data_IF_910478866368
#
_entry.id   IF_910478866368
#
_cell.length_a   1.000
_cell.length_b   1.000
_cell.length_c   1.000
_cell.angle_alpha   90.00
_cell.angle_beta   90.00
_cell.angle_gamma   90.00
#
_symmetry.space_group_name_H-M   'P 1'
#
loop_
_entity.id
_entity.type
_entity.pdbx_description
1 polymer ?
#
# COMPACT_ATOMS: atom_id res chain seq x y z
N UNK A 1 -27.12 10.83 -9.07
CA UNK A 1 -27.04 9.71 -9.98
C UNK A 1 -25.72 8.57 -8.59
N UNK A 2 -25.64 7.84 -8.01
CA UNK A 2 -25.32 7.28 -7.12
C UNK A 2 -24.29 6.48 -7.81
N UNK A 3 -23.06 6.95 -7.33
CA UNK A 3 -21.94 6.23 -7.97
C UNK A 3 -21.47 5.20 -7.34
N UNK A 4 -20.91 3.83 -8.22
CA UNK A 4 -20.80 2.47 -7.82
C UNK A 4 -19.30 2.95 -6.90
N UNK A 5 -18.99 2.51 -5.70
CA UNK A 5 -17.51 2.27 -5.13
C UNK A 5 -16.90 1.33 -6.23
N UNK A 6 -15.62 1.60 -5.81
CA UNK A 6 -14.76 0.64 -6.71
C UNK A 6 -13.61 -0.30 -5.18
N UNK A 7 -13.56 0.52 -4.74
CA UNK A 7 -12.89 0.93 -3.56
C UNK A 7 -12.99 1.79 -2.26
N UNK A 8 -13.19 1.70 -1.20
CA UNK A 8 -13.13 2.04 0.07
C UNK A 8 -11.99 1.78 1.18
N UNK A 9 -11.27 2.48 1.38
CA UNK A 9 -10.09 2.27 2.17
C UNK A 9 -10.06 3.54 3.08
N UNK A 10 -9.58 3.33 4.42
CA UNK A 10 -9.65 4.16 5.69
C UNK A 10 -8.05 3.88 5.92
N UNK A 11 -7.50 5.23 6.55
CA UNK A 11 -6.11 5.14 7.54
C UNK A 11 -6.48 5.89 8.60
N UNK A 12 -5.83 6.01 9.92
CA UNK A 12 -5.85 7.07 10.96
C UNK A 12 -4.30 7.29 10.95
N UNK A 13 -4.31 8.55 11.23
CA UNK A 13 -2.93 9.72 10.73
C UNK A 13 -3.03 10.09 12.49
N UNK A 14 -1.68 10.51 13.05
CA UNK A 14 -1.72 10.78 13.98
C UNK A 14 -1.02 12.70 13.58
N UNK A 15 -2.32 13.02 13.46
CA UNK A 15 -2.31 14.50 12.45
C UNK A 15 -3.86 15.11 13.14
N UNK A 16 -3.98 16.33 13.41
CA UNK A 16 -5.53 16.99 13.31
C UNK A 16 -5.79 17.08 11.96
N UNK A 17 -7.61 17.15 11.71
CA UNK A 17 -7.88 17.25 10.58
C UNK A 17 -7.03 18.17 9.63
N UNK A 18 -7.32 20.07 10.10
CA UNK A 18 -6.33 20.91 9.45
C UNK A 18 -5.03 20.18 9.21
N UNK A 19 -4.15 19.40 9.60
CA UNK A 19 -3.16 19.20 9.24
C UNK A 19 -3.05 17.88 7.89
N UNK A 20 -4.18 17.23 8.37
CA UNK A 20 -4.29 16.44 6.92
C UNK A 20 -5.08 16.75 6.01
N UNK A 21 -5.68 18.23 6.15
CA UNK A 21 -6.35 19.08 4.94
C UNK A 21 -5.10 19.50 4.15
N UNK A 22 -4.18 20.56 4.76
CA UNK A 22 -2.93 20.94 4.47
C UNK A 22 -1.69 19.60 3.84
N UNK A 23 -2.31 18.77 3.87
CA UNK A 23 -1.37 17.42 3.12
C UNK A 23 -1.72 17.56 2.03
N UNK A 24 -3.49 17.40 1.79
CA UNK A 24 -4.19 17.37 0.47
C UNK A 24 -4.02 17.89 -0.22
N UNK A 25 -3.36 19.93 0.19
CA UNK A 25 -3.79 20.51 -0.18
C UNK A 25 -2.39 21.82 -0.74
N UNK A 26 -2.00 21.01 0.04
CA UNK A 26 -0.18 21.91 -0.24
C UNK A 26 0.30 21.07 -1.46
N UNK A 27 1.16 21.94 -2.49
CA UNK A 27 1.35 21.08 -3.21
C UNK A 27 2.85 20.55 -2.81
N UNK A 28 3.62 21.66 -2.19
CA UNK A 28 4.74 20.80 -1.17
C UNK A 28 4.62 19.45 -0.27
N UNK A 29 3.32 19.35 -0.09
CA UNK A 29 3.14 17.94 0.78
C UNK A 29 2.56 16.90 -0.59
N UNK A 30 2.21 17.54 -1.30
CA UNK A 30 1.30 16.73 -2.03
C UNK A 30 2.24 15.77 -3.26
N UNK A 31 3.65 16.94 -3.39
CA UNK A 31 4.98 15.95 -4.36
C UNK A 31 5.75 15.28 -3.13
N UNK A 32 5.15 15.60 -1.76
CA UNK A 32 6.58 14.99 -1.35
C UNK A 32 5.73 13.28 -0.71
N UNK A 33 4.16 13.34 -0.67
CA UNK A 33 3.60 11.70 -0.26
C UNK A 33 3.22 11.02 -1.55
N UNK A 34 2.38 11.72 -2.15
CA UNK A 34 1.71 11.08 -3.58
C UNK A 34 2.57 11.28 -5.22
N UNK A 35 2.41 12.23 -5.36
CA UNK A 35 2.64 12.85 -6.77
C UNK A 35 3.95 12.97 -7.16
N UNK A 36 5.00 13.43 -8.30
CA UNK A 36 5.98 13.53 -8.32
C UNK A 36 6.03 15.62 -8.65
N UNK A 37 4.81 15.76 -9.28
CA UNK A 37 4.31 17.16 -9.65
C UNK A 37 3.35 17.70 -8.88
N UNK A 38 2.45 18.54 -8.28
CA UNK A 38 0.88 19.36 -8.20
C UNK A 38 1.52 20.55 -8.71
N UNK A 39 0.40 21.00 -9.21
CA UNK A 39 -0.25 22.66 -9.40
C UNK A 39 -1.44 22.75 -8.76
N UNK A 40 -1.44 22.76 -7.31
CA UNK A 40 -3.32 23.07 -6.20
C UNK A 40 -3.03 24.50 -6.03
N UNK A 41 -4.33 25.48 -6.67
CA UNK A 41 -4.67 26.28 -6.52
C UNK A 41 -6.47 26.06 -6.21
N UNK A 42 -6.98 26.35 -4.36
CA UNK A 42 -8.36 25.94 -4.57
C UNK A 42 -9.47 26.65 -4.75
N UNK A 43 -8.91 28.10 -4.45
CA UNK A 43 -9.35 29.22 -4.72
C UNK A 43 -9.75 29.69 -6.40
N UNK A 44 -8.41 29.25 -7.13
CA UNK A 44 -8.78 29.25 -8.52
C UNK A 44 -9.29 27.71 -9.18
N UNK A 45 -9.74 26.89 -8.57
CA UNK A 45 -10.21 25.31 -8.46
C UNK A 45 -9.69 24.17 -9.43
N UNK A 46 -8.55 24.96 -8.72
CA UNK A 46 -7.24 23.99 -9.57
C UNK A 46 -6.52 22.97 -8.42
N UNK A 47 -6.86 22.21 -9.43
CA UNK A 47 -5.95 20.35 -8.20
C UNK A 47 -5.62 19.91 -9.40
N UNK A 48 -4.31 20.44 -9.62
CA UNK A 48 -3.74 19.17 -10.59
C UNK A 48 -2.22 18.68 -9.99
N UNK A 49 -2.39 17.19 -10.64
CA UNK A 49 -1.10 16.10 -10.13
C UNK A 49 -0.70 15.52 -11.06
N UNK A 50 0.40 15.36 -11.50
CA UNK A 50 0.89 13.95 -12.72
C UNK A 50 2.63 13.97 -11.88
N UNK A 51 3.25 12.98 -12.83
CA UNK A 51 4.09 12.65 -13.13
C UNK A 51 4.38 11.22 -12.78
N UNK A 52 5.61 10.60 -12.40
CA UNK A 52 6.27 8.98 -12.24
C UNK A 52 5.31 8.55 -11.39
N UNK A 53 5.43 8.89 -10.39
CA UNK A 53 4.57 8.84 -9.23
C UNK A 53 2.77 8.41 -9.29
N UNK A 54 2.63 9.01 -10.32
CA UNK A 54 0.60 8.85 -10.55
C UNK A 54 0.70 8.40 -11.65
N UNK A 55 -0.52 7.28 -11.65
CA UNK A 55 -1.00 6.38 -12.65
C UNK A 55 -1.42 6.54 -13.67
N UNK A 56 -0.43 5.50 -14.41
CA UNK A 56 -0.68 6.03 -16.06
C UNK A 56 0.66 6.83 -16.12
N UNK A 57 1.52 7.30 -15.27
CA UNK A 57 2.32 8.43 -15.09
C UNK A 57 2.26 9.67 -16.41
N UNK A 58 0.88 10.25 -16.28
CA UNK A 58 0.42 11.14 -16.97
C UNK A 58 1.72 12.71 -17.34
N UNK A 59 1.70 12.88 -18.48
CA UNK A 59 1.96 14.19 -18.37
C UNK A 59 1.24 15.74 -17.96
N UNK A 60 1.73 16.82 -17.91
CA UNK A 60 1.00 17.88 -17.04
C UNK A 60 -0.56 18.01 -17.98
N UNK A 61 -0.65 18.06 -18.84
CA UNK A 61 -1.97 18.18 -19.59
C UNK A 61 -2.55 17.65 -19.59
N UNK A 62 -2.38 16.22 -18.78
CA UNK A 62 -3.39 14.85 -18.26
C UNK A 62 -3.42 14.68 -17.13
N UNK A 63 -3.07 16.11 -16.34
CA UNK A 63 -2.77 15.61 -14.82
C UNK A 63 -3.77 16.58 -14.38
N UNK A 64 -4.91 16.93 -14.75
CA UNK A 64 -5.91 18.15 -14.13
C UNK A 64 -6.84 17.23 -14.05
N UNK A 65 -7.54 17.65 -12.75
CA UNK A 65 -8.69 16.67 -12.13
C UNK A 65 -9.49 17.55 -11.48
N UNK A 66 -11.03 17.71 -12.22
CA UNK A 66 -12.26 18.88 -11.94
C UNK A 66 -12.45 18.34 -10.52
N UNK A 67 -12.02 19.57 -9.73
CA UNK A 67 -12.98 19.30 -8.16
C UNK A 67 -14.85 19.35 -8.65
N UNK A 68 -15.06 18.05 -7.72
CA UNK A 68 -16.55 18.00 -7.82
C UNK A 68 -17.04 18.88 -6.24
N UNK A 69 -16.42 18.61 -5.18
CA UNK A 69 -16.28 19.12 -4.02
C UNK A 69 -15.40 19.26 -3.07
N UNK A 70 -15.33 20.50 -2.26
CA UNK A 70 -14.09 21.24 -1.35
C UNK A 70 -14.68 21.65 -0.59
N UNK A 71 -14.63 21.03 0.56
CA UNK A 71 -14.81 22.19 1.63
C UNK A 71 -13.61 21.71 2.93
N UNK A 72 -13.19 22.82 3.16
CA UNK A 72 -11.66 22.84 4.17
C UNK A 72 -11.82 22.08 5.11
N UNK A 73 -10.92 21.22 5.31
CA UNK A 73 -11.11 20.41 6.90
C UNK A 73 -11.66 19.14 6.95
N UNK A 74 -12.77 19.10 5.83
CA UNK A 74 -13.84 18.31 5.50
C UNK A 74 -13.75 17.22 4.58
N UNK A 75 -14.00 17.82 3.64
CA UNK A 75 -14.25 16.96 2.37
C UNK A 75 -13.42 17.42 0.97
N UNK A 76 -12.94 16.45 0.03
CA UNK A 76 -12.12 17.04 -1.10
C UNK A 76 -12.50 15.74 -2.48
N UNK A 77 -13.71 16.41 -2.91
CA UNK A 77 -13.55 15.39 -4.57
C UNK A 77 -13.51 15.53 -5.55
N UNK A 78 -13.16 15.04 -6.80
CA UNK A 78 -12.57 15.22 -7.84
C UNK A 78 -12.41 14.39 -9.09
N UNK A 79 -12.98 14.57 -10.09
CA UNK A 79 -13.14 13.25 -11.44
C UNK A 79 -11.06 13.47 -11.68
N UNK A 80 -10.81 12.40 -11.61
CA UNK A 80 -9.76 11.63 -11.84
C UNK A 80 -10.00 10.72 -13.32
N UNK A 81 -9.51 10.98 -14.54
CA UNK A 81 -9.23 9.64 -15.76
C UNK A 81 -8.53 8.90 -15.73
N UNK A 82 -8.82 7.54 -15.37
CA UNK A 82 -7.81 6.86 -15.30
C UNK A 82 -7.99 5.54 -16.98
N UNK A 83 -6.92 6.28 -17.75
CA UNK A 83 -7.33 5.40 -18.98
C UNK A 83 -8.08 6.63 -19.72
N UNK A 84 -9.36 5.48 -20.45
CA UNK A 84 -10.20 6.44 -21.23
C UNK A 84 -11.33 6.81 -20.48
N UNK A 85 -11.70 5.84 -18.77
CA UNK A 85 -12.53 6.12 -18.30
C UNK A 85 -12.10 7.55 -17.24
N UNK A 86 -13.66 8.20 -16.94
CA UNK A 86 -13.68 9.21 -15.95
C UNK A 86 -13.85 8.32 -14.70
N UNK A 87 -13.13 8.84 -13.70
CA UNK A 87 -13.54 7.61 -12.03
C UNK A 87 -13.63 9.20 -11.12
N UNK A 88 -13.87 9.05 -9.95
CA UNK A 88 -14.11 9.94 -8.71
C UNK A 88 -13.49 9.38 -7.35
N UNK A 89 -12.58 10.37 -7.13
CA UNK A 89 -11.95 10.02 -5.92
C UNK A 89 -12.48 10.42 -4.91
N UNK A 90 -13.25 10.89 -3.77
CA UNK A 90 -13.79 11.44 -2.48
C UNK A 90 -13.15 11.02 -1.52
N UNK A 91 -12.32 11.98 -0.56
CA UNK A 91 -11.43 12.30 0.48
C UNK A 91 -12.13 12.87 1.46
N UNK A 92 -12.46 12.20 3.21
CA UNK A 92 -12.99 13.09 3.66
C UNK A 92 -11.89 12.43 5.38
N UNK A 93 -12.11 13.96 6.33
CA UNK A 93 -11.79 13.69 7.07
C UNK A 93 -12.60 13.68 8.42
N UNK A 94 -12.21 12.51 9.00
CA UNK A 94 -13.28 12.49 10.33
C UNK A 94 -12.25 12.76 11.76
N UNK A 95 -12.26 13.92 12.29
CA UNK A 95 -11.78 14.02 13.32
C UNK A 95 -11.59 13.19 14.39
N UNK A 96 -10.91 13.27 15.36
CA UNK A 96 -10.78 12.11 16.27
C UNK A 96 -9.34 12.38 17.34
N UNK A 97 -9.55 14.18 18.01
CA UNK A 97 -9.04 14.89 18.85
C UNK A 97 -7.96 15.18 18.16
N UNK A 98 -6.82 14.75 18.29
CA UNK A 98 -5.23 14.87 17.74
C UNK A 98 -5.37 14.26 16.97
N UNK A 99 -5.52 13.21 16.39
CA UNK A 99 -6.01 12.02 15.13
C UNK A 99 -6.81 12.51 14.12
N UNK A 100 -6.98 12.20 12.99
CA UNK A 100 -7.98 12.26 12.11
C UNK A 100 -7.80 10.31 11.56
N UNK A 101 -9.33 10.24 10.77
CA UNK A 101 -9.35 8.98 10.03
C UNK A 101 -9.22 10.19 8.45
N UNK A 102 -8.81 9.70 7.58
CA UNK A 102 -9.00 9.92 6.63
C UNK A 102 -9.24 9.14 5.67
N UNK A 103 -10.27 8.85 5.39
CA UNK A 103 -11.57 8.18 4.50
C UNK A 103 -11.74 8.35 3.29
N UNK A 104 -10.88 7.26 2.41
CA UNK A 104 -10.90 7.42 0.90
C UNK A 104 -12.08 7.15 -0.08
N UNK A 105 -12.88 7.40 -0.82
CA UNK A 105 -13.54 6.74 -1.70
C UNK A 105 -13.29 6.67 -3.10
N UNK A 106 -12.75 5.81 -3.67
CA UNK A 106 -12.79 6.00 -5.52
C UNK A 106 -13.46 4.76 -5.96
N UNK A 107 -14.58 5.65 -6.48
CA UNK A 107 -16.09 5.04 -7.55
C UNK A 107 -15.87 5.55 -9.02
N UNK A 108 -16.32 4.13 -9.84
CA UNK A 108 -16.72 4.63 -11.17
C UNK A 108 -17.50 5.65 -11.50
N UNK A 109 -16.88 6.19 -13.21
CA UNK A 109 -17.59 7.25 -13.24
C UNK A 109 -19.44 6.48 -14.16
N UNK A 110 -19.83 7.60 -14.53
CA UNK A 110 -21.20 7.49 -15.07
C UNK A 110 -21.49 6.22 -15.93
N UNK A 111 -19.94 6.50 -16.86
CA UNK A 111 -20.47 5.65 -18.30
C UNK A 111 -20.00 4.33 -18.48
N UNK A 112 -19.76 3.75 -17.09
CA UNK A 112 -18.75 2.46 -17.24
C UNK A 112 -19.67 0.91 -17.45
N UNK A 113 -19.52 0.19 -17.96
CA UNK A 113 -19.47 -1.25 -17.73
C UNK A 113 -18.43 -2.05 -16.94
N UNK A 114 -19.10 -2.89 -16.92
CA UNK A 114 -18.72 -3.43 -15.06
C UNK A 114 -17.17 -4.54 -15.59
N UNK A 115 -16.82 -4.57 -16.51
CA UNK A 115 -16.03 -5.96 -16.84
C UNK A 115 -13.82 -5.31 -16.94
N UNK A 116 -13.67 -4.01 -17.48
CA UNK A 116 -12.44 -3.77 -16.65
C UNK A 116 -11.81 -3.26 -15.31
N UNK A 117 -12.04 -3.79 -14.19
CA UNK A 117 -11.26 -3.37 -13.17
C UNK A 117 -11.08 -4.22 -12.17
N UNK A 118 -9.64 -4.53 -12.35
CA UNK A 118 -8.88 -5.44 -10.85
C UNK A 118 -9.53 -4.72 -9.68
N UNK A 119 -10.12 -5.02 -9.22
CA UNK A 119 -10.26 -3.82 -7.61
C UNK A 119 -8.91 -3.57 -6.73
N UNK A 120 -8.18 -4.86 -6.92
CA UNK A 120 -6.94 -5.21 -6.37
C UNK A 120 -5.48 -4.37 -6.44
N UNK A 121 -5.82 -3.90 -7.73
CA UNK A 121 -4.82 -2.88 -8.33
C UNK A 121 -5.27 -1.52 -7.89
N UNK A 122 -6.29 -1.14 -7.91
CA UNK A 122 -7.01 -0.18 -7.12
C UNK A 122 -6.78 0.61 -5.85
N UNK A 123 -6.83 -0.95 -5.12
CA UNK A 123 -6.28 -0.89 -3.83
C UNK A 123 -5.12 -1.05 -2.79
N UNK A 124 -4.30 -1.38 -3.86
CA UNK A 124 -3.03 -1.43 -3.28
C UNK A 124 -2.25 0.00 -4.05
N UNK A 125 -2.42 0.38 -4.94
CA UNK A 125 -2.16 2.08 -5.15
C UNK A 125 -2.06 2.37 -3.61
N UNK A 126 -3.50 2.58 -3.40
CA UNK A 126 -4.22 3.48 -2.44
C UNK A 126 -3.48 2.97 -0.55
N UNK A 127 -3.31 1.74 -1.20
CA UNK A 127 -2.22 1.59 0.24
C UNK A 127 -1.29 2.47 0.58
N UNK A 128 -0.48 2.12 -0.20
CA UNK A 128 0.39 2.79 -0.66
C UNK A 128 0.83 4.34 -0.38
N UNK A 129 -0.14 5.08 -1.12
CA UNK A 129 -0.42 6.10 -1.04
C UNK A 129 -0.72 6.72 0.48
N UNK A 130 -1.69 6.17 1.14
CA UNK A 130 -2.15 6.54 2.46
C UNK A 130 -1.52 6.01 2.99
N UNK A 131 0.02 5.06 3.16
CA UNK A 131 0.45 4.77 4.09
C UNK A 131 1.87 5.76 4.27
N UNK A 132 1.99 6.56 2.79
CA UNK A 132 3.09 7.69 2.81
C UNK A 132 2.30 8.78 3.45
N UNK A 133 1.20 9.12 2.96
CA UNK A 133 0.63 10.22 3.97
C UNK A 133 0.74 10.03 5.23
N UNK A 134 0.20 8.69 5.81
CA UNK A 134 0.69 9.05 7.70
C UNK A 134 2.19 8.92 7.99
N UNK A 135 3.06 8.46 7.01
CA UNK A 135 4.22 8.53 7.73
C UNK A 135 4.92 9.74 7.23
N UNK A 136 4.47 10.42 6.19
CA UNK A 136 4.90 12.45 6.02
C UNK A 136 4.11 12.92 7.04
N UNK A 137 3.47 12.30 7.84
CA UNK A 137 2.51 13.28 8.54
C UNK A 137 2.88 12.96 9.93
N UNK A 138 3.61 11.90 10.13
CA UNK A 138 4.59 11.43 11.25
C UNK A 138 5.88 12.29 11.52
N UNK A 139 5.97 12.92 10.43
CA UNK A 139 7.53 13.43 9.70
C UNK A 139 8.62 12.13 9.35
N UNK A 140 8.01 10.84 9.27
CA UNK A 140 9.09 9.96 8.53
C UNK A 140 9.19 9.83 7.20
N UNK A 141 10.06 8.82 6.64
CA UNK A 141 9.80 9.03 5.22
C UNK A 141 9.30 8.08 4.59
N UNK A 142 8.61 8.83 3.57
CA UNK A 142 7.28 8.74 2.66
C UNK A 142 7.91 8.20 1.34
N UNK A 143 8.76 7.57 0.83
CA UNK A 143 9.33 6.84 -0.14
C UNK A 143 9.12 5.56 -0.81
N UNK A 144 8.42 4.81 -0.49
CA UNK A 144 7.91 3.93 -1.21
C UNK A 144 6.96 4.15 -2.14
N UNK A 145 7.56 4.35 -3.12
CA UNK A 145 6.47 4.73 -4.15
C UNK A 145 6.52 3.50 -5.88
N UNK A 146 5.36 3.76 -6.43
CA UNK A 146 5.45 2.74 -7.50
C UNK A 146 5.43 3.61 -8.83
N UNK A 147 7.04 3.77 -9.30
CA UNK A 147 7.37 4.22 -10.40
C UNK A 147 6.80 3.55 -11.53
N UNK A 148 5.68 4.23 -12.38
CA UNK A 148 4.99 4.13 -13.52
C UNK A 148 5.14 3.78 -15.10
N UNK A 149 7.02 3.51 -14.46
CA UNK A 149 7.87 3.33 -16.11
C UNK A 149 8.91 2.44 -16.27
N UNK A 150 9.85 1.55 -15.34
CA UNK A 150 10.53 0.91 -15.82
C UNK A 150 9.86 -0.69 -16.26
N UNK A 151 10.37 -1.03 -17.31
CA UNK A 151 10.24 -2.81 -17.64
C UNK A 151 9.79 -3.28 -16.71
N UNK A 152 8.50 -3.60 -16.51
CA UNK A 152 8.32 -4.27 -14.65
C UNK A 152 8.63 -5.39 -15.03
N UNK A 153 9.34 -6.62 -15.97
CA UNK A 153 9.62 -7.55 -16.44
C UNK A 153 10.60 -8.57 -15.49
N UNK A 154 10.54 -9.57 -15.61
CA UNK A 154 11.22 -10.76 -14.89
C UNK A 154 11.30 -10.14 -13.14
N UNK A 155 12.49 -10.49 -12.66
CA UNK A 155 12.40 -10.54 -11.38
C UNK A 155 12.36 -9.27 -10.68
N UNK A 156 11.65 -9.63 -9.13
CA UNK A 156 11.43 -7.95 -8.80
C UNK A 156 12.34 -7.78 -7.61
N UNK A 157 13.21 -6.68 -7.38
CA UNK A 157 13.87 -5.99 -6.32
C UNK A 157 13.63 -4.78 -5.83
N UNK A 158 13.12 -5.19 -4.52
CA UNK A 158 12.79 -3.98 -3.75
C UNK A 158 13.38 -3.76 -2.50
N UNK A 159 13.93 -2.49 -2.41
CA UNK A 159 14.42 -2.30 -0.29
C UNK A 159 13.85 -1.07 -0.21
N UNK A 160 13.90 -0.71 1.49
CA UNK A 160 13.76 0.34 1.94
C UNK A 160 14.92 0.16 3.32
N UNK A 161 15.16 2.00 3.81
CA UNK A 161 15.64 1.41 4.70
C UNK A 161 14.50 1.22 6.42
N UNK A 162 14.90 0.73 7.23
CA UNK A 162 13.74 0.75 8.19
C UNK A 162 14.32 1.42 9.89
N UNK A 163 14.00 2.49 10.23
CA UNK A 163 14.21 3.00 11.41
C UNK A 163 13.98 1.94 12.27
N UNK A 164 14.80 0.72 12.68
CA UNK A 164 14.52 -0.14 13.47
C UNK A 164 15.56 -1.31 13.49
N UNK A 165 16.32 -1.84 14.79
CA UNK A 165 17.34 -3.08 14.56
C UNK A 165 16.84 -4.36 14.26
N UNK A 166 17.73 -5.33 13.77
CA UNK A 166 17.82 -5.89 12.69
C UNK A 166 16.88 -7.21 13.61
N UNK A 167 17.01 -7.03 14.56
CA UNK A 167 15.95 -7.94 15.73
C UNK A 167 14.31 -7.98 15.63
N UNK A 168 14.26 -6.38 15.38
CA UNK A 168 12.97 -6.29 15.76
C UNK A 168 12.38 -6.19 13.95
N UNK A 169 13.14 -6.30 12.93
CA UNK A 169 12.40 -6.11 11.75
C UNK A 169 12.81 -7.87 11.04
N UNK A 170 13.47 -8.82 11.98
CA UNK A 170 13.50 -10.12 12.01
C UNK A 170 11.98 -10.80 12.48
N UNK A 171 11.63 -10.03 13.53
CA UNK A 171 10.30 -10.69 14.90
C UNK A 171 9.55 -10.01 13.39
N UNK A 172 9.27 -9.08 12.49
CA UNK A 172 8.44 -8.64 11.89
C UNK A 172 8.22 -9.74 10.54
N UNK A 173 9.25 -10.67 10.18
CA UNK A 173 9.51 -11.45 8.97
C UNK A 173 9.05 -12.92 9.89
N UNK A 174 9.29 -13.29 10.85
CA UNK A 174 9.09 -14.97 11.73
C UNK A 174 8.17 -15.28 12.95
N UNK A 175 7.59 -13.76 13.23
CA UNK A 175 6.74 -14.08 14.77
C UNK A 175 5.29 -14.57 13.70
N UNK A 176 4.50 -15.67 14.10
CA UNK A 176 3.42 -15.62 13.65
C UNK A 176 2.34 -14.38 14.18
N UNK A 177 2.54 -13.88 14.99
CA UNK A 177 1.58 -12.92 15.43
C UNK A 177 1.72 -11.03 14.71
N UNK A 178 3.21 -11.42 14.21
CA UNK A 178 3.89 -9.73 13.81
C UNK A 178 2.89 -9.81 12.14
N UNK A 179 3.28 -11.31 11.38
CA UNK A 179 3.06 -11.69 9.95
C UNK A 179 1.77 -11.31 9.76
N UNK A 180 0.42 -11.93 10.45
CA UNK A 180 -0.90 -11.29 10.79
C UNK A 180 -0.84 -9.87 10.84
N UNK A 181 -0.50 -9.23 11.31
CA UNK A 181 -0.56 -7.96 11.14
C UNK A 181 -0.15 -7.24 9.57
N UNK A 182 0.55 -7.73 8.89
CA UNK A 182 0.84 -7.24 7.59
C UNK A 182 0.77 -7.86 6.44
N UNK A 183 1.02 -9.77 6.46
CA UNK A 183 0.95 -10.51 5.45
C UNK A 183 0.20 -11.60 5.69
N UNK A 184 0.15 -11.99 6.56
CA UNK A 184 -0.41 -13.47 6.55
C UNK A 184 -2.12 -12.91 6.98
N UNK A 185 -2.57 -14.33 6.81
CA UNK A 185 -3.71 -14.51 7.15
C UNK A 185 -4.36 -15.81 8.50
N UNK A 186 -3.59 -16.51 8.57
CA UNK A 186 -3.18 -17.75 9.73
C UNK A 186 -1.87 -17.86 9.87
N UNK A 187 -0.90 -16.93 9.96
CA UNK A 187 0.58 -18.04 10.01
C UNK A 187 0.46 -18.91 10.76
N UNK A 188 1.74 -19.39 10.30
CA UNK A 188 2.24 -20.73 10.84
C UNK A 188 3.56 -21.23 10.67
N UNK A 189 4.36 -20.76 11.03
CA UNK A 189 5.69 -20.85 10.91
C UNK A 189 6.68 -21.64 11.79
N UNK A 190 7.75 -22.38 10.96
CA UNK A 190 8.28 -23.57 11.80
C UNK A 190 9.99 -22.59 11.03
N UNK A 191 10.65 -22.00 11.99
CA UNK A 191 11.76 -21.19 12.09
C UNK A 191 13.07 -21.68 11.58
N UNK A 192 13.16 -23.07 10.76
CA UNK A 192 14.51 -23.38 10.62
C UNK A 192 14.34 -23.60 8.96
N UNK A 193 15.32 -24.19 8.35
CA UNK A 193 15.29 -24.28 6.91
C UNK A 193 14.68 -26.06 6.93
N UNK A 194 13.95 -26.16 5.85
CA UNK A 194 13.43 -27.09 5.30
C UNK A 194 11.92 -26.94 6.28
N UNK A 195 11.59 -25.94 7.12
CA UNK A 195 10.43 -25.53 8.26
C UNK A 195 9.31 -24.89 7.03
N UNK A 196 8.14 -25.18 7.62
CA UNK A 196 6.71 -24.54 7.27
C UNK A 196 6.99 -22.78 7.39
N UNK A 197 6.77 -22.14 6.12
CA UNK A 197 6.15 -21.04 6.01
C UNK A 197 4.73 -20.58 5.71
N UNK A 198 3.75 -21.05 6.50
CA UNK A 198 2.49 -20.96 6.22
C UNK A 198 1.87 -19.62 6.41
N UNK A 199 1.19 -18.80 5.17
CA UNK A 199 0.45 -17.52 5.42
C UNK A 199 -0.96 -17.57 5.99
N UNK A 200 -1.32 -18.76 5.18
CA UNK A 200 -2.63 -18.71 5.14
C UNK A 200 -3.47 -18.20 4.30
N UNK A 201 -2.88 -17.98 3.18
CA UNK A 201 -3.25 -17.20 1.98
C UNK A 201 -4.38 -18.36 1.16
N UNK A 202 -5.46 -17.97 0.99
CA UNK A 202 -6.32 -18.82 -0.05
C UNK A 202 -5.84 -19.67 -1.20
N UNK A 203 -5.92 -20.64 -1.57
CA UNK A 203 -5.46 -21.43 -2.29
C UNK A 203 -3.85 -21.60 -3.09
N UNK A 204 -2.85 -20.84 -1.82
CA UNK A 204 -1.75 -21.15 -1.64
C UNK A 204 -1.29 -22.72 -0.75
N UNK A 205 -0.33 -23.20 -0.94
CA UNK A 205 0.14 -24.60 -0.08
C UNK A 205 1.10 -23.86 0.94
N UNK A 206 1.15 -24.65 2.27
CA UNK A 206 2.55 -24.07 2.85
C UNK A 206 3.76 -23.96 2.56
N UNK A 207 4.62 -22.38 2.13
CA UNK A 207 5.52 -22.72 0.96
C UNK A 207 6.96 -22.78 2.35
N UNK A 208 8.28 -23.72 2.38
CA UNK A 208 9.35 -24.13 2.22
C UNK A 208 9.99 -23.40 2.22
N UNK A 209 10.83 -22.72 3.93
CA UNK A 209 12.16 -21.95 4.24
C UNK A 209 13.61 -22.40 3.27
N UNK A 210 13.86 -22.55 2.32
CA UNK A 210 15.12 -23.26 2.03
C UNK A 210 16.41 -21.99 2.23
N UNK A 211 16.56 -21.06 2.61
CA UNK A 211 17.93 -20.23 3.65
C UNK A 211 17.09 -19.26 5.00
N UNK A 212 18.12 -19.74 6.07
CA UNK A 212 17.19 -19.25 7.38
C UNK A 212 18.57 -18.54 7.71
N UNK A 213 18.86 -17.10 7.82
CA UNK A 213 20.29 -16.79 8.61
C UNK A 213 19.28 -15.53 9.80
N UNK A 214 19.15 -16.69 11.07
CA UNK A 214 18.90 -15.07 11.79
C UNK A 214 19.25 -13.81 12.28
N UNK A 215 18.24 -12.93 11.92
CA UNK A 215 18.39 -11.47 11.61
C UNK A 215 18.86 -10.86 10.58
N UNK A 216 19.19 -11.93 9.16
CA UNK A 216 19.79 -11.40 8.04
C UNK A 216 19.44 -12.05 7.14
N UNK A 217 18.49 -13.09 6.84
CA UNK A 217 18.65 -13.67 5.38
C UNK A 217 17.16 -14.73 5.67
N UNK A 218 16.23 -14.11 5.19
CA UNK A 218 14.84 -15.22 4.87
C UNK A 218 14.50 -15.48 3.45
N UNK A 219 14.91 -17.11 3.60
CA UNK A 219 14.35 -17.12 1.56
C UNK A 219 13.31 -18.60 1.72
N UNK A 220 12.10 -18.13 1.03
CA UNK A 220 11.22 -19.53 1.26
C UNK A 220 10.68 -19.36 -0.23
N UNK A 221 10.27 -20.51 -0.82
CA UNK A 221 9.74 -20.94 -2.16
C UNK A 221 8.09 -20.19 -2.41
N UNK A 222 7.87 -19.72 -3.61
CA UNK A 222 6.80 -19.43 -3.70
C UNK A 222 5.98 -20.26 -4.51
N UNK A 223 5.94 -21.52 -4.80
CA UNK A 223 5.28 -22.26 -5.82
C UNK A 223 5.51 -23.73 -4.85
N UNK A 224 4.78 -24.51 -5.18
CA UNK A 224 4.14 -25.91 -4.89
C UNK A 224 5.93 -26.83 -5.82
N UNK A 225 5.93 -27.83 -5.31
CA UNK A 225 7.00 -29.11 -5.71
C UNK A 225 6.70 -29.29 -7.01
N UNK A 226 7.68 -28.90 -8.13
CA UNK A 226 7.16 -29.21 -9.63
C UNK A 226 7.13 -27.70 -10.03
N UNK A 227 6.44 -26.14 -9.72
CA UNK A 227 6.40 -25.28 -10.06
C UNK A 227 7.84 -24.39 -10.84
N UNK A 228 7.65 -23.23 -10.98
CA UNK A 228 8.73 -22.55 -11.59
C UNK A 228 9.51 -22.53 -10.22
N UNK A 229 10.93 -22.07 -9.94
CA UNK A 229 11.53 -22.12 -9.15
C UNK A 229 11.60 -20.60 -8.04
N UNK A 230 10.04 -20.37 -8.11
CA UNK A 230 10.05 -18.78 -7.94
C UNK A 230 9.74 -18.91 -6.06
N UNK A 231 10.86 -17.56 -5.60
CA UNK A 231 11.00 -17.56 -4.27
C UNK A 231 11.16 -16.13 -3.97
N UNK A 232 10.95 -16.13 -2.48
CA UNK A 232 10.86 -14.85 -1.70
C UNK A 232 12.24 -14.41 -1.04
N UNK A 233 12.81 -13.89 -1.10
CA UNK A 233 14.26 -13.24 -0.52
C UNK A 233 14.04 -12.16 0.27
N UNK A 234 14.53 -12.28 2.15
CA UNK A 234 14.44 -10.67 2.75
C UNK A 234 15.85 -10.74 2.82
N UNK A 235 16.47 -9.75 2.86
CA UNK A 235 17.70 -9.38 3.30
C UNK A 235 18.01 -8.64 4.51
N UNK A 236 18.17 -8.70 5.23
CA UNK A 236 18.83 -7.79 6.29
C UNK A 236 20.02 -7.13 6.59
N UNK A 237 20.41 -6.05 6.38
CA UNK A 237 21.57 -5.60 6.26
C UNK A 237 21.83 -4.47 7.74
N UNK A 238 21.98 -4.07 8.81
CA UNK A 238 22.45 -3.41 9.61
C UNK A 238 23.33 -2.23 9.08
N UNK A 239 22.62 -0.98 9.17
CA UNK A 239 23.45 0.52 8.90
C UNK A 239 23.22 1.31 9.85
N UNK A 240 23.93 2.94 9.29
CA UNK A 240 24.14 3.34 10.03
C UNK A 240 22.18 4.11 10.20
N UNK A 241 21.41 4.22 11.31
CA UNK A 241 20.17 4.31 11.32
C UNK A 241 18.76 3.39 11.19
N UNK A 242 19.40 2.58 11.10
CA UNK A 242 18.51 1.55 11.15
C UNK A 242 19.08 -0.13 10.99
N UNK A 243 18.04 -0.50 9.58
CA UNK A 243 18.38 -1.90 9.04
C UNK A 243 17.73 -1.35 7.34
N UNK A 244 18.01 -1.73 6.73
CA UNK A 244 18.37 -2.15 5.04
C UNK A 244 17.51 -3.33 4.70
N UNK A 245 16.33 -3.18 4.70
CA UNK A 245 15.54 -4.67 4.11
C UNK A 245 15.38 -4.64 2.37
N UNK A 246 16.12 -5.53 2.05
CA UNK A 246 15.71 -5.81 0.74
C UNK A 246 14.96 -7.09 0.11
N UNK A 247 13.80 -7.06 -0.36
CA UNK A 247 13.14 -7.73 -1.32
C UNK A 247 13.37 -8.43 -2.34
N UNK A 248 13.81 -9.59 -2.90
CA UNK A 248 13.56 -9.96 -4.01
C UNK A 248 12.81 -11.51 -4.43
N UNK A 249 11.72 -10.86 -5.15
CA UNK A 249 10.89 -12.05 -5.70
C UNK A 249 11.52 -12.78 -7.09
N UNK A 250 12.14 -14.03 -7.27
CA UNK A 250 12.61 -14.06 -8.30
C UNK A 250 11.93 -15.49 -8.39
N UNK A 251 13.07 -16.15 -9.88
CA UNK A 251 12.07 -16.99 -10.45
C UNK A 251 11.40 -17.09 -12.07
N UNK A 252 11.92 -15.90 -12.28
CA UNK A 252 10.65 -15.07 -13.55
C UNK A 252 12.23 -15.35 -14.68
N UNK A 253 11.92 -15.59 -15.95
CA UNK A 253 12.49 -15.63 -17.26
C UNK A 253 12.32 -13.41 -17.01
N UNK A 254 13.32 -13.01 -18.00
CA UNK A 254 13.46 -11.91 -18.81
C UNK A 254 12.55 -11.02 -19.06
N UNK A 255 11.35 -11.93 -19.58
CA UNK A 255 10.36 -11.18 -20.26
C UNK A 255 8.76 -11.64 -19.60
N UNK A 256 8.98 -12.34 -18.89
CA UNK A 256 7.88 -12.50 -17.88
C UNK A 256 7.20 -11.02 -17.34
N UNK A 257 5.66 -10.52 -17.94
CA UNK A 257 5.32 -10.21 -17.19
C UNK A 257 5.02 -10.08 -15.36
N UNK A 258 5.70 -9.39 -14.87
CA UNK A 258 5.47 -9.61 -13.15
C UNK A 258 5.28 -7.98 -12.74
N UNK A 259 4.09 -7.06 -13.54
CA UNK A 259 3.94 -5.80 -13.30
C UNK A 259 2.92 -5.93 -12.20
N UNK A 260 2.02 -6.60 -12.41
CA UNK A 260 0.58 -7.31 -11.52
C UNK A 260 1.22 -7.68 -9.90
N UNK A 261 2.46 -8.30 -9.59
CA UNK A 261 3.31 -8.77 -8.39
C UNK A 261 4.25 -7.61 -8.28
N UNK A 262 4.83 -6.52 -8.83
CA UNK A 262 5.38 -6.04 -8.14
C UNK A 262 4.90 -4.74 -7.39
N UNK A 263 3.59 -4.21 -7.04
CA UNK A 263 2.60 -3.50 -6.26
C UNK A 263 2.52 -3.61 -5.41
N UNK A 264 1.72 -5.04 -4.74
CA UNK A 264 1.71 -5.77 -3.68
C UNK A 264 2.96 -6.55 -2.96
N UNK A 265 4.11 -6.76 -3.94
CA UNK A 265 5.20 -7.08 -2.97
C UNK A 265 5.81 -5.65 -2.70
N UNK A 266 5.63 -4.26 -3.19
CA UNK A 266 5.81 -3.08 -2.41
C UNK A 266 5.12 -2.55 -1.50
N UNK A 267 3.56 -2.79 -1.56
CA UNK A 267 2.94 -2.53 0.02
C UNK A 267 3.49 -3.64 0.80
N UNK A 268 3.92 -5.18 0.74
CA UNK A 268 4.39 -5.77 1.41
C UNK A 268 5.91 -5.12 2.50
N UNK A 269 7.07 -4.49 1.49
CA UNK A 269 7.63 -3.79 1.92
C UNK A 269 7.51 -2.95 2.84
N UNK A 270 6.74 -2.27 2.63
CA UNK A 270 6.16 -1.19 3.25
C UNK A 270 5.31 -1.46 4.35
N UNK A 271 4.77 -1.99 4.59
CA UNK A 271 3.66 -2.86 5.68
C UNK A 271 4.65 -3.20 6.97
N UNK A 272 5.91 -4.10 6.32
CA UNK A 272 6.63 -4.40 7.23
C UNK A 272 7.70 -3.61 8.00
N UNK A 273 7.71 -2.34 7.03
CA UNK A 273 8.72 -1.25 7.65
C UNK A 273 8.01 -0.38 8.50
N UNK A 274 6.68 -0.71 8.47
CA UNK A 274 6.33 0.35 9.29
C UNK A 274 5.32 -0.64 10.76
N UNK A 275 5.42 -1.53 10.35
CA UNK A 275 5.43 -2.56 11.69
C UNK A 275 6.50 -2.81 12.14
N UNK A 276 7.13 -2.95 11.49
CA UNK A 276 8.73 -2.65 12.48
C UNK A 276 8.94 -1.09 13.58
N UNK A 277 8.79 0.02 12.73
CA UNK A 277 9.50 1.33 12.81
C UNK A 277 7.92 1.82 14.59
N UNK A 278 6.48 1.51 13.88
CA UNK A 278 5.69 2.08 14.73
C UNK A 278 4.90 0.80 16.08
N UNK A 279 5.38 -0.37 15.88
CA UNK A 279 5.07 -1.37 16.63
C UNK A 279 3.80 -1.30 17.20
N UNK A 280 3.06 -1.14 18.10
CA UNK A 280 1.54 -2.11 18.32
C UNK A 280 0.94 -0.66 17.76
N UNK A 281 1.03 0.77 17.57
CA UNK A 281 0.44 1.48 17.32
C UNK A 281 0.04 1.39 15.78
N UNK A 282 0.88 0.53 14.91
CA UNK A 282 0.24 0.14 13.32
C UNK A 282 -0.53 -0.37 13.29
N UNK A 283 -1.75 -0.09 12.06
CA UNK A 283 -2.25 -1.24 11.35
C UNK A 283 -2.19 -0.96 9.94
N UNK A 284 -2.44 -1.90 9.36
CA UNK A 284 -2.45 -1.74 7.50
C UNK A 284 -3.56 -0.62 7.47
N UNK A 285 -3.87 0.21 6.68
CA UNK A 285 -4.87 1.19 5.59
C UNK A 285 -5.88 -0.06 5.68
N UNK A 286 -7.29 0.17 5.98
CA UNK A 286 -8.64 -0.88 6.03
C UNK A 286 -8.93 -0.70 4.73
N UNK A 287 -9.17 -1.75 4.13
CA UNK A 287 -10.06 -1.62 2.85
C UNK A 287 -11.27 -2.08 3.14
N UNK A 288 -12.69 -1.53 3.08
CA UNK A 288 -13.98 -2.02 2.87
C UNK A 288 -13.98 -3.33 2.47
N UNK A 289 -14.43 -4.59 3.45
CA UNK A 289 -14.47 -5.88 2.65
C UNK A 289 -15.87 -6.22 2.34
N UNK A 290 -16.01 -6.84 1.01
CA UNK A 290 -17.56 -7.73 1.16
C UNK A 290 -17.45 -9.07 2.54
N UNK A 291 -19.07 -9.48 2.99
CA UNK A 291 -18.50 -10.49 3.89
C UNK A 291 -17.96 -11.54 3.53
N UNK A 292 -18.25 -12.66 2.48
CA UNK A 292 -17.46 -13.08 2.39
C UNK A 292 -16.13 -12.86 1.90
N UNK A 293 -15.73 -11.58 1.35
CA UNK A 293 -14.07 -11.51 0.87
C UNK A 293 -13.31 -12.58 2.07
N UNK A 294 -12.23 -12.53 1.32
CA UNK A 294 -11.05 -13.43 2.44
C UNK A 294 -9.61 -12.23 1.91
N UNK A 295 -9.50 -11.67 2.99
CA UNK A 295 -7.77 -10.51 2.57
C UNK A 295 -7.44 -11.23 3.05
N UNK A 296 -6.18 -10.47 3.19
CA UNK A 296 -4.59 -10.08 4.03
C UNK A 296 -4.45 -8.69 4.25
N UNK A 297 -3.92 -8.21 5.17
CA UNK A 297 -3.14 -9.44 6.54
C UNK A 297 -5.01 -9.60 7.24
N UNK A 298 -4.74 -10.76 8.07
CA UNK A 298 -5.42 -10.92 9.42
C UNK A 298 -5.88 -9.70 9.95
N UNK A 299 -5.13 -9.10 10.56
CA UNK A 299 -5.23 -7.62 10.86
C UNK A 299 -6.52 -6.77 10.14
N UNK A 300 -6.85 -6.93 9.30
CA UNK A 300 -7.63 -5.83 7.97
C UNK A 300 -8.99 -6.55 8.24
N UNK A 301 -9.21 -8.21 8.64
CA UNK A 301 -10.48 -8.78 8.65
C UNK A 301 -11.04 -8.33 10.06
N UNK A 302 -10.25 -8.09 11.08
CA UNK A 302 -10.73 -8.23 12.14
C UNK A 302 -11.20 -6.99 12.92
N UNK A 303 -10.64 -5.27 11.92
CA UNK A 303 -11.03 -4.34 12.41
C UNK A 303 -12.12 -3.71 11.48
N UNK A 304 -12.90 -4.02 10.61
CA UNK A 304 -13.83 -3.92 9.74
C UNK A 304 -14.99 -3.33 10.16
N UNK A 305 -15.42 -3.23 11.71
CA UNK A 305 -16.08 -3.04 12.25
C UNK A 305 -16.10 -1.05 12.70
N UNK A 306 -14.58 -1.00 12.52
CA UNK A 306 -13.39 -0.02 12.88
C UNK A 306 -14.22 1.39 11.60
N UNK A 307 -14.30 0.43 10.24
CA UNK A 307 -14.48 1.28 9.08
C UNK A 307 -15.84 2.64 9.64
N UNK A 308 -15.15 3.38 8.75
CA UNK A 308 -16.47 5.09 8.53
C UNK A 308 -17.86 4.55 8.17
N UNK A 309 -17.77 3.86 6.90
CA UNK A 309 -18.68 3.37 6.23
C UNK A 309 -19.72 2.77 6.59
N UNK A 310 -19.76 2.22 7.65
CA UNK A 310 -20.89 1.47 8.07
C UNK A 310 -22.61 1.98 7.42
N UNK A 311 -23.12 0.69 7.46
CA UNK A 311 -24.23 0.65 6.68
C UNK A 311 -25.70 1.06 7.74
#
# INVERSE_FOLDING_TARGET
>A
MELKPIVRIQVTVNARAERAWAALTENAALQTWYAEFADIDIEAGRYDFWGQFTAGAPARERGRHALLECEPGRCLAFIWRRGQHDTVVRIELHPRGERCIVALEHSAGSERKEDDIAPYTYADEWFIALENLRRWLDGRAADIRIPWYPDLRGNIAVDCLVDAPAGRVWAVLCEESELERWMATAARIEPRVGGDYDLGWPGMQPMRIRELEPERLLVYGMSDEGGPENSARWTLQPEAGGTRLALLNSGYAPDDDTSGLHVGWRNFLGWARSAAEYGADWQPPLLQLSPDAIAFPRLMLDLQNELVWQD
#
